data_IF_232284054610
#
_entry.id   IF_232284054610
#
_cell.length_a   1.000
_cell.length_b   1.000
_cell.length_c   1.000
_cell.angle_alpha   90.00
_cell.angle_beta   90.00
_cell.angle_gamma   90.00
#
_symmetry.space_group_name_H-M   'P 1'
#
loop_
_entity.id
_entity.type
_entity.pdbx_description
1 polymer ?
#
# COMPACT_ATOMS: atom_id res chain seq x y z
N UNK A 1 -18.71 3.41 -33.79
CA UNK A 1 -17.55 2.79 -33.00
C UNK A 1 -18.53 1.32 -32.45
N UNK A 2 -17.80 0.63 -32.44
CA UNK A 2 -18.39 -0.74 -32.23
C UNK A 2 -18.13 -0.77 -30.72
N UNK A 3 -18.98 -0.61 -29.53
CA UNK A 3 -18.88 -0.85 -28.26
C UNK A 3 -18.42 -2.62 -28.22
N UNK A 4 -17.19 -2.66 -27.99
CA UNK A 4 -16.56 -4.11 -27.56
C UNK A 4 -16.99 -4.10 -25.77
N UNK A 5 -18.05 -5.18 -26.10
CA UNK A 5 -18.79 -5.94 -25.01
C UNK A 5 -17.39 -5.74 -24.23
N UNK A 6 -17.61 -5.18 -22.99
CA UNK A 6 -16.24 -5.44 -22.02
C UNK A 6 -16.61 -6.33 -20.80
N UNK A 7 -16.09 -7.60 -20.37
CA UNK A 7 -16.23 -8.45 -19.76
C UNK A 7 -16.49 -8.12 -18.14
N UNK A 8 -15.70 -6.59 -17.77
CA UNK A 8 -15.99 -6.26 -16.78
C UNK A 8 -16.31 -5.29 -16.36
N UNK A 9 -17.05 -4.63 -15.46
CA UNK A 9 -17.41 -3.28 -15.07
C UNK A 9 -17.52 -2.43 -13.94
N UNK A 10 -16.04 -2.85 -13.41
CA UNK A 10 -15.26 -2.17 -12.38
C UNK A 10 -13.91 -2.44 -12.59
N UNK A 11 -13.04 -1.36 -12.28
CA UNK A 11 -11.56 -1.56 -12.05
C UNK A 11 -10.97 -1.33 -10.87
N UNK A 12 -10.36 -1.93 -10.04
CA UNK A 12 -10.07 -1.52 -8.76
C UNK A 12 -8.32 -1.42 -8.57
N UNK A 13 -7.99 -0.52 -8.76
CA UNK A 13 -6.26 -0.49 -8.73
C UNK A 13 -5.63 -0.10 -7.23
N UNK A 14 -4.61 -1.10 -6.91
CA UNK A 14 -3.99 -0.60 -5.92
C UNK A 14 -3.24 1.02 -6.01
N UNK A 15 -2.38 1.78 -5.43
CA UNK A 15 -1.89 2.75 -5.58
C UNK A 15 -0.16 2.83 -5.59
N UNK A 16 0.58 2.30 -4.76
CA UNK A 16 1.90 2.44 -4.53
C UNK A 16 2.73 1.35 -6.05
N UNK A 17 3.48 1.72 -6.47
CA UNK A 17 3.85 0.59 -7.94
C UNK A 17 2.79 0.11 -8.85
N UNK A 18 1.35 0.89 -8.90
CA UNK A 18 0.67 0.58 -9.42
C UNK A 18 0.24 1.57 -10.65
N UNK A 19 -0.35 2.99 -9.42
CA UNK A 19 -0.62 4.49 -10.17
C UNK A 19 0.97 5.04 -10.28
N UNK A 20 1.25 5.01 -8.77
CA UNK A 20 2.88 6.06 -8.58
C UNK A 20 3.63 5.26 -8.17
N UNK A 21 4.88 5.91 -8.38
CA UNK A 21 5.99 5.30 -8.59
C UNK A 21 6.84 5.59 -6.77
N UNK A 22 6.00 5.01 -6.29
CA UNK A 22 6.15 5.71 -4.86
C UNK A 22 6.30 4.17 -4.02
N UNK A 23 6.64 3.21 -4.56
CA UNK A 23 6.76 2.03 -3.86
C UNK A 23 8.37 1.41 -3.53
N UNK A 24 9.13 2.57 -4.53
CA UNK A 24 10.09 2.34 -4.22
C UNK A 24 10.59 3.64 -2.86
N UNK A 25 9.97 4.83 -2.98
CA UNK A 25 10.00 5.64 -1.55
C UNK A 25 9.55 5.35 -0.46
N UNK A 26 8.74 4.41 -0.74
CA UNK A 26 7.84 3.50 0.58
C UNK A 26 9.31 2.77 1.17
N UNK A 27 10.23 1.35 0.10
CA UNK A 27 11.17 0.87 0.31
C UNK A 27 12.44 1.59 1.30
N UNK A 28 12.58 2.63 0.44
CA UNK A 28 13.92 3.39 1.50
C UNK A 28 13.70 4.12 2.37
N UNK A 29 12.22 4.66 2.86
CA UNK A 29 12.36 4.82 4.06
C UNK A 29 12.15 3.85 5.08
N UNK A 30 11.10 2.80 4.62
CA UNK A 30 11.52 0.93 5.40
C UNK A 30 12.98 1.17 5.67
N UNK A 31 13.91 1.25 5.00
CA UNK A 31 15.42 0.82 4.89
C UNK A 31 15.80 1.51 5.96
N UNK A 32 15.66 3.15 5.57
CA UNK A 32 16.62 4.16 6.93
C UNK A 32 16.04 3.70 7.87
N UNK A 33 14.43 3.53 8.31
CA UNK A 33 14.21 3.24 9.54
C UNK A 33 14.83 2.58 10.63
N UNK A 34 14.37 1.29 10.07
CA UNK A 34 15.00 -0.50 10.36
C UNK A 34 16.43 0.15 10.69
N UNK A 35 17.21 0.22 9.64
CA UNK A 35 18.67 0.50 10.08
C UNK A 35 18.89 1.01 10.89
N UNK A 36 18.51 2.53 10.86
CA UNK A 36 18.56 3.51 12.37
C UNK A 36 18.25 2.65 13.91
N UNK A 37 16.84 1.94 13.77
CA UNK A 37 16.87 1.51 14.64
C UNK A 37 17.28 0.05 15.17
N UNK A 38 17.83 -0.83 13.94
CA UNK A 38 18.72 -1.80 14.44
C UNK A 38 20.22 -1.47 14.94
N UNK A 39 20.90 -0.60 14.24
CA UNK A 39 21.76 0.29 14.70
C UNK A 39 21.87 0.87 16.28
N UNK A 40 20.80 1.33 16.69
CA UNK A 40 20.29 1.75 18.15
C UNK A 40 20.61 0.58 18.95
N UNK A 41 19.67 -0.59 18.53
CA UNK A 41 19.74 -2.18 19.23
C UNK A 41 21.69 -2.90 19.41
N UNK A 42 21.77 -2.66 18.69
CA UNK A 42 23.40 -3.17 18.66
C UNK A 42 24.20 -2.10 19.54
N UNK A 43 24.01 -0.95 19.81
CA UNK A 43 24.83 0.33 20.57
C UNK A 43 24.52 0.03 21.82
N UNK A 44 22.92 -0.48 22.10
CA UNK A 44 22.19 -0.04 23.79
C UNK A 44 22.29 -1.39 23.97
N UNK A 45 22.13 -2.97 22.87
CA UNK A 45 21.99 -4.29 24.02
C UNK A 45 22.81 -4.94 23.68
N UNK A 46 24.33 -4.52 22.27
CA UNK A 46 24.96 -5.33 22.00
C UNK A 46 24.70 -7.15 21.22
N UNK A 47 23.59 -6.45 20.50
CA UNK A 47 22.48 -7.15 19.55
C UNK A 47 23.32 -6.65 18.14
N UNK A 48 23.39 -8.18 17.46
CA UNK A 48 24.63 -8.08 15.77
C UNK A 48 23.86 -7.59 15.06
N UNK A 49 24.12 -5.87 14.77
CA UNK A 49 23.80 -5.71 13.24
C UNK A 49 23.44 -6.04 12.21
N UNK A 50 22.13 -6.66 11.62
CA UNK A 50 21.84 -6.90 10.26
C UNK A 50 20.94 -6.21 9.77
N UNK A 51 21.51 -5.44 8.52
CA UNK A 51 20.95 -4.84 7.30
C UNK A 51 19.63 -5.14 6.44
N UNK A 52 18.37 -4.30 6.86
CA UNK A 52 17.32 -4.21 6.00
C UNK A 52 17.50 -4.33 4.57
N UNK A 53 17.42 -5.74 4.12
CA UNK A 53 17.07 -6.00 2.81
C UNK A 53 15.68 -5.63 1.96
N UNK A 54 16.14 -5.57 0.87
CA UNK A 54 14.86 -5.61 -0.38
C UNK A 54 13.95 -6.80 -0.39
N UNK A 55 15.07 -7.57 -0.77
CA UNK A 55 14.23 -9.04 -1.21
C UNK A 55 14.32 -9.85 -0.04
N UNK A 56 14.97 -10.18 1.27
CA UNK A 56 15.21 -10.74 2.11
C UNK A 56 13.88 -9.89 3.08
N UNK A 57 13.66 -8.93 3.43
CA UNK A 57 12.83 -8.47 4.54
C UNK A 57 11.86 -7.56 3.69
N UNK A 58 11.97 -6.75 2.95
CA UNK A 58 11.04 -5.83 2.81
C UNK A 58 9.87 -6.74 1.70
N UNK A 59 9.99 -7.04 1.05
CA UNK A 59 9.35 -7.90 -0.17
C UNK A 59 8.57 -9.31 1.34
N UNK A 60 8.82 -9.98 2.37
CA UNK A 60 8.08 -10.77 2.80
C UNK A 60 7.66 -10.63 3.81
N UNK A 61 7.95 -9.38 4.68
CA UNK A 61 7.53 -8.94 5.90
C UNK A 61 6.82 -7.93 5.45
N UNK A 62 6.83 -6.89 4.68
CA UNK A 62 6.48 -5.19 5.15
C UNK A 62 5.53 -4.95 3.66
N UNK A 63 6.42 -5.06 2.35
CA UNK A 63 5.38 -5.18 1.43
C UNK A 63 3.64 -5.48 1.79
N UNK A 64 2.92 -4.00 0.87
CA UNK A 64 1.33 -4.30 0.72
C UNK A 64 0.84 -4.73 2.39
N UNK A 65 1.52 -4.41 3.23
CA UNK A 65 0.88 -4.37 4.27
C UNK A 65 0.94 -3.14 5.18
N UNK A 66 -0.22 -3.15 6.19
CA UNK A 66 -0.77 -1.83 6.77
C UNK A 66 0.74 -1.65 7.75
N UNK A 67 0.84 -0.34 7.58
CA UNK A 67 2.35 0.33 8.59
C UNK A 67 2.53 -0.64 9.72
N UNK A 68 1.43 -0.46 10.88
CA UNK A 68 2.35 -0.83 11.97
C UNK A 68 2.36 -2.31 11.95
N UNK A 69 1.37 -3.13 11.64
CA UNK A 69 1.56 -4.73 10.62
C UNK A 69 2.63 -5.29 10.05
N UNK A 70 3.25 -3.75 9.01
CA UNK A 70 4.57 -4.05 8.48
C UNK A 70 5.81 -3.94 9.71
N UNK A 71 5.57 -3.19 10.28
CA UNK A 71 6.55 -3.13 12.03
C UNK A 71 6.78 -4.80 12.29
N UNK A 72 5.79 -4.37 13.38
CA UNK A 72 5.64 -5.72 14.01
C UNK A 72 6.06 -7.45 12.79
N UNK A 73 5.15 -7.72 11.43
CA UNK A 73 6.07 -8.60 10.71
C UNK A 73 7.24 -8.70 10.85
N UNK A 74 8.23 -7.61 10.59
CA UNK A 74 9.84 -7.52 10.54
C UNK A 74 10.38 -8.05 11.75
N UNK A 75 10.20 -7.47 12.81
CA UNK A 75 10.88 -7.09 13.98
C UNK A 75 10.49 -8.84 14.49
N UNK A 76 9.43 -9.04 14.27
CA UNK A 76 9.17 -10.61 14.81
C UNK A 76 9.95 -11.72 13.91
N UNK A 77 10.53 -11.42 12.82
CA UNK A 77 11.26 -12.29 11.78
C UNK A 77 12.64 -11.89 12.20
N UNK A 78 12.92 -11.25 13.27
CA UNK A 78 14.20 -10.80 13.40
C UNK A 78 14.30 -11.63 15.02
N UNK A 79 13.50 -11.98 15.71
CA UNK A 79 13.15 -12.26 17.21
C UNK A 79 12.59 -11.01 17.89
N UNK A 80 12.77 -9.99 17.54
CA UNK A 80 12.52 -8.62 17.79
C UNK A 80 11.16 -8.19 18.55
N UNK A 81 10.91 -8.46 19.83
CA UNK A 81 9.58 -8.34 20.19
C UNK A 81 9.26 -7.23 21.27
N UNK A 82 8.75 -5.86 20.59
CA UNK A 82 8.54 -4.52 21.23
C UNK A 82 6.50 -4.45 21.71
N UNK A 83 6.28 -3.51 22.67
CA UNK A 83 4.71 -2.98 22.40
C UNK A 83 4.39 -2.47 21.03
N UNK A 84 2.87 -3.14 20.75
CA UNK A 84 2.52 -2.55 19.38
C UNK A 84 1.84 -1.18 19.78
N UNK A 85 1.97 -0.43 20.59
CA UNK A 85 1.74 0.92 20.78
C UNK A 85 -0.05 1.36 20.51
N UNK A 86 0.25 2.72 20.58
CA UNK A 86 -0.67 3.65 20.17
C UNK A 86 -0.70 4.03 18.89
N UNK A 87 -1.52 4.57 17.74
CA UNK A 87 -1.41 5.16 16.82
C UNK A 87 -0.77 6.51 16.68
N UNK A 88 -0.73 7.23 17.74
CA UNK A 88 -0.72 8.64 18.24
C UNK A 88 0.77 8.49 18.69
N UNK A 89 1.73 7.29 18.62
CA UNK A 89 2.54 7.26 19.47
C UNK A 89 3.74 8.42 18.66
N UNK A 90 4.55 8.96 19.67
CA UNK A 90 5.80 9.92 19.03
C UNK A 90 6.41 9.03 18.06
N UNK A 91 7.10 9.93 17.08
CA UNK A 91 7.87 8.88 16.02
C UNK A 91 9.33 8.39 16.94
N UNK A 92 9.60 8.49 17.93
CA UNK A 92 10.54 8.05 18.72
C UNK A 92 10.19 6.85 19.60
N UNK A 93 9.15 7.00 20.28
CA UNK A 93 8.73 5.99 20.92
C UNK A 93 9.15 4.24 20.38
N UNK A 94 9.57 3.41 21.22
CA UNK A 94 10.12 1.98 21.11
C UNK A 94 8.68 1.27 20.84
N UNK A 95 7.85 1.83 20.19
CA UNK A 95 6.80 0.54 19.84
C UNK A 95 6.46 0.83 17.84
N UNK A 96 5.58 -0.55 18.09
CA UNK A 96 5.52 -0.84 16.62
C UNK A 96 4.84 0.83 15.73
N UNK A 97 4.02 1.17 16.54
CA UNK A 97 3.22 2.38 16.17
C UNK A 97 4.13 3.71 16.20
N UNK A 98 5.18 3.78 16.93
CA UNK A 98 5.93 4.96 16.84
C UNK A 98 7.29 4.83 15.70
N UNK A 99 7.55 3.75 15.42
CA UNK A 99 8.89 3.21 14.58
C UNK A 99 7.70 3.39 13.16
N UNK A 100 6.62 2.88 12.80
CA UNK A 100 5.56 3.07 11.84
C UNK A 100 5.28 4.85 11.20
N UNK A 101 5.37 5.56 12.42
CA UNK A 101 5.07 6.97 12.51
C UNK A 101 6.65 7.57 12.18
N UNK A 102 7.94 7.23 12.84
CA UNK A 102 8.92 7.39 12.08
C UNK A 102 9.19 7.16 10.81
N UNK A 103 8.73 6.23 10.23
CA UNK A 103 8.96 5.50 9.04
C UNK A 103 8.21 6.67 8.12
N UNK A 104 7.07 7.21 8.44
CA UNK A 104 6.24 7.92 8.00
C UNK A 104 6.58 9.21 7.79
N UNK A 105 7.50 10.09 8.39
CA UNK A 105 8.48 11.38 8.22
C UNK A 105 9.21 11.26 7.67
N UNK A 106 9.72 10.18 7.70
CA UNK A 106 11.01 9.83 6.61
C UNK A 106 10.27 9.90 5.34
N UNK A 107 9.23 9.42 5.08
CA UNK A 107 8.58 9.15 3.61
C UNK A 107 7.92 10.81 2.93
N UNK A 108 7.18 11.10 3.86
CA UNK A 108 7.20 12.56 3.95
C UNK A 108 7.82 13.31 2.86
N UNK A 109 9.05 13.33 3.72
CA UNK A 109 10.05 13.82 3.61
C UNK A 109 11.07 14.17 2.43
N UNK A 110 11.11 12.88 1.77
CA UNK A 110 10.87 12.31 0.29
C UNK A 110 10.22 12.93 -0.66
N UNK A 111 8.49 12.66 -0.30
CA UNK A 111 7.40 13.51 -1.15
C UNK A 111 7.53 14.68 -1.51
N UNK A 112 8.02 15.36 -0.29
CA UNK A 112 7.93 17.34 -0.47
C UNK A 112 9.52 17.40 -0.95
N UNK A 113 9.93 16.96 -0.58
CA UNK A 113 11.70 16.80 -1.36
C UNK A 113 11.22 16.80 -3.20
N UNK A 114 11.25 15.59 -3.23
CA UNK A 114 10.93 15.16 -5.14
C UNK A 114 10.20 15.52 -5.97
N UNK A 115 8.64 15.06 -4.91
CA UNK A 115 7.33 15.08 -5.73
C UNK A 115 6.74 13.66 -5.96
N UNK A 116 5.67 13.33 -6.40
CA UNK A 116 5.57 12.49 -6.57
C UNK A 116 5.27 11.80 -8.17
N UNK A 117 5.93 10.72 -8.52
CA UNK A 117 6.21 10.52 -10.09
C UNK A 117 4.79 9.01 -10.27
N UNK A 118 4.01 9.57 -11.36
CA UNK A 118 3.65 8.52 -12.00
C UNK A 118 3.46 7.42 -12.74
N UNK A 119 3.10 6.23 -13.40
CA UNK A 119 3.50 5.58 -14.63
C UNK A 119 2.59 5.98 -15.73
N UNK A 120 3.15 6.69 -16.87
CA UNK A 120 2.24 7.16 -17.65
C UNK A 120 0.82 6.08 -18.29
N UNK A 121 1.85 5.10 -18.46
CA UNK A 121 0.93 3.79 -18.95
C UNK A 121 -0.40 3.40 -17.97
N UNK A 122 -0.33 3.60 -16.70
CA UNK A 122 -1.54 3.36 -15.34
C UNK A 122 -2.63 4.48 -16.30
N UNK A 123 -1.29 5.85 -15.93
CA UNK A 123 -2.61 7.46 -16.39
C UNK A 123 -3.02 7.35 -17.91
N UNK A 124 -2.58 6.50 -18.63
CA UNK A 124 -3.44 6.10 -20.15
C UNK A 124 -4.53 5.65 -19.73
N UNK A 125 -4.86 3.78 -19.14
CA UNK A 125 -5.47 3.18 -18.91
C UNK A 125 -6.42 3.97 -18.01
N UNK A 126 -6.12 4.50 -17.13
CA UNK A 126 -7.27 5.58 -16.12
C UNK A 126 -8.38 6.35 -17.07
N UNK A 127 -7.25 7.07 -18.06
CA UNK A 127 -7.89 7.96 -19.05
C UNK A 127 -9.19 7.38 -19.86
N UNK A 128 -9.08 5.93 -20.41
CA UNK A 128 -9.46 5.19 -21.53
C UNK A 128 -10.67 5.01 -20.32
N UNK A 129 -10.38 3.98 -19.10
CA UNK A 129 -11.49 3.60 -18.65
C UNK A 129 -12.56 5.08 -18.23
N UNK A 130 -11.84 6.16 -17.94
CA UNK A 130 -12.82 6.84 -17.39
C UNK A 130 -14.00 7.62 -18.57
N UNK A 131 -13.17 7.60 -19.85
CA UNK A 131 -14.00 7.83 -21.10
C UNK A 131 -14.74 6.95 -21.68
N UNK A 132 -14.56 5.47 -21.30
CA UNK A 132 -15.42 4.57 -21.34
C UNK A 132 -16.59 4.56 -20.29
N UNK A 133 -16.85 5.10 -19.45
CA UNK A 133 -17.81 5.03 -18.05
C UNK A 133 -17.31 3.89 -17.68
N UNK A 134 -16.19 3.52 -16.90
CA UNK A 134 -15.97 2.09 -16.28
C UNK A 134 -15.51 2.93 -14.71
N UNK A 135 -16.50 2.10 -13.90
CA UNK A 135 -16.29 2.67 -12.76
C UNK A 135 -14.84 2.19 -12.03
N UNK A 136 -14.39 3.49 -11.28
CA UNK A 136 -12.83 2.77 -10.63
C UNK A 136 -12.51 3.49 -9.21
N UNK A 137 -12.47 2.35 -8.21
CA UNK A 137 -11.68 2.17 -7.07
C UNK A 137 -10.16 2.59 -7.37
N UNK A 138 -9.69 2.96 -6.11
CA UNK A 138 -8.15 3.33 -5.24
C UNK A 138 -8.67 2.21 -4.25
N UNK A 139 -7.82 1.00 -3.96
CA UNK A 139 -7.34 0.25 -2.50
C UNK A 139 -6.31 0.46 -2.30
N UNK A 140 -5.64 0.81 -1.34
CA UNK A 140 -4.00 0.94 -0.97
C UNK A 140 -4.28 0.62 0.77
N UNK A 141 -2.77 0.01 1.45
CA UNK A 141 -2.49 -0.44 2.51
C UNK A 141 -2.14 1.19 3.29
N UNK A 142 -1.91 1.87 2.30
CA UNK A 142 -1.10 3.42 2.80
C UNK A 142 -2.04 4.36 2.99
N UNK A 143 -1.80 5.02 4.33
CA UNK A 143 -2.46 6.16 5.26
C UNK A 143 -2.25 7.48 4.09
N UNK A 144 -1.31 7.48 2.75
CA UNK A 144 -0.72 8.42 2.77
C UNK A 144 -1.80 8.49 1.02
N UNK A 145 -2.46 7.64 0.86
CA UNK A 145 -3.47 7.63 -0.45
C UNK A 145 -3.54 8.86 -0.94
N UNK A 146 -4.77 9.46 -0.02
CA UNK A 146 -5.43 10.59 -0.81
C UNK A 146 -4.38 11.73 -0.98
N UNK A 147 -3.47 12.23 0.28
CA UNK A 147 -2.51 13.10 -0.38
C UNK A 147 -1.73 13.11 -1.44
N UNK A 148 -1.38 11.90 -1.59
CA UNK A 148 -0.29 10.98 -2.94
C UNK A 148 -1.54 11.54 -4.19
N UNK A 149 -2.84 10.81 -4.68
CA UNK A 149 -3.22 11.10 -5.44
C UNK A 149 -3.90 12.77 -5.70
N UNK A 150 -3.81 13.24 -4.15
CA UNK A 150 -4.11 14.72 -4.78
C UNK A 150 -3.39 15.39 -5.51
N UNK A 151 -1.89 15.12 -4.79
CA UNK A 151 -0.54 16.10 -5.32
C UNK A 151 -0.38 15.70 -6.93
N UNK A 152 -0.96 14.71 -6.99
CA UNK A 152 -0.57 14.24 -8.80
C UNK A 152 -1.80 14.60 -9.65
N UNK A 153 -3.28 15.00 -8.83
CA UNK A 153 -4.61 15.67 -9.57
C UNK A 153 -5.03 14.29 -9.72
N UNK A 154 -5.08 13.33 -9.30
CA UNK A 154 -5.64 11.80 -10.01
C UNK A 154 -6.96 11.16 -8.62
N UNK A 155 -6.88 12.00 -7.85
CA UNK A 155 -7.62 11.74 -6.82
C UNK A 155 -9.61 11.85 -7.90
N UNK A 156 -9.76 12.78 -8.36
CA UNK A 156 -10.98 13.00 -9.55
C UNK A 156 -11.26 11.76 -10.20
N UNK A 157 -10.32 11.18 -10.87
CA UNK A 157 -10.71 10.19 -11.53
C UNK A 157 -11.65 8.70 -10.74
N UNK A 158 -11.22 8.43 -9.46
CA UNK A 158 -11.28 7.64 -9.30
C UNK A 158 -13.00 7.82 -8.25
N UNK A 159 -14.04 6.98 -8.38
CA UNK A 159 -15.11 7.11 -7.60
C UNK A 159 -15.05 6.19 -6.46
N UNK A 160 -14.18 5.53 -5.83
CA UNK A 160 -14.15 5.19 -4.61
C UNK A 160 -12.66 5.16 -4.09
N UNK A 161 -12.58 5.54 -2.64
CA UNK A 161 -11.17 5.24 -2.06
C UNK A 161 -11.09 4.21 -0.95
N UNK A 162 -10.50 3.62 -0.19
CA UNK A 162 -10.07 2.31 1.07
C UNK A 162 -8.95 2.41 0.62
N UNK A 163 -8.44 3.07 1.69
CA UNK A 163 -7.29 3.77 1.95
C UNK A 163 -7.02 3.16 3.48
N UNK A 164 -5.75 3.39 4.28
CA UNK A 164 -5.34 2.72 5.55
C UNK A 164 -5.83 3.53 6.29
N UNK A 165 -6.33 4.65 5.95
CA UNK A 165 -7.59 5.72 6.60
C UNK A 165 -8.37 4.81 7.14
N UNK A 166 -9.65 4.58 5.99
CA UNK A 166 -10.38 3.99 5.99
C UNK A 166 -10.87 2.60 6.07
N UNK A 167 -9.72 1.55 6.04
CA UNK A 167 -9.02 0.07 6.69
C UNK A 167 -9.41 0.14 8.08
N UNK A 168 -8.69 1.24 8.67
CA UNK A 168 -8.40 1.83 10.49
C UNK A 168 -10.05 2.05 10.80
N UNK A 169 -10.57 2.81 10.57
CA UNK A 169 -11.90 2.99 10.56
C UNK A 169 -12.90 2.00 10.57
N UNK A 170 -12.62 1.07 9.35
CA UNK A 170 -13.59 0.33 9.15
C UNK A 170 -13.39 -1.15 9.86
N UNK A 171 -12.01 -1.55 10.29
CA UNK A 171 -11.57 -2.49 11.34
C UNK A 171 -11.27 -3.43 10.25
N UNK A 172 -11.12 -3.50 9.09
CA UNK A 172 -10.47 -4.18 7.76
C UNK A 172 -9.28 -4.82 7.90
N UNK A 173 -9.42 -6.13 7.29
CA UNK A 173 -8.20 -6.97 7.31
C UNK A 173 -7.45 -6.42 6.46
N UNK A 174 -5.66 -6.18 6.39
CA UNK A 174 -5.19 -6.15 5.44
C UNK A 174 -4.28 -7.13 4.35
N UNK A 175 -4.08 -6.55 3.92
CA UNK A 175 -3.55 -7.56 2.44
C UNK A 175 -2.56 -8.67 3.37
N UNK A 176 -2.38 -10.02 3.03
CA UNK A 176 -3.21 -10.76 1.58
C UNK A 176 -5.03 -11.00 2.08
N UNK A 177 -5.55 -10.59 3.10
CA UNK A 177 -6.78 -10.81 3.15
C UNK A 177 -7.76 -9.44 1.67
N UNK A 178 -8.73 -9.97 1.54
CA UNK A 178 -9.11 -9.00 0.48
C UNK A 178 -10.12 -7.69 0.57
N UNK A 179 -10.12 -7.68 2.16
CA UNK A 179 -11.14 -6.71 2.64
C UNK A 179 -11.15 -5.26 1.83
N UNK A 180 -9.84 -4.90 1.57
CA UNK A 180 -10.05 -3.46 1.23
C UNK A 180 -10.45 -3.56 -0.41
N UNK A 181 -10.44 -3.95 -1.30
CA UNK A 181 -10.70 -4.55 -2.69
C UNK A 181 -12.33 -4.53 -2.34
N UNK A 182 -12.50 -5.95 -2.14
CA UNK A 182 -14.27 -6.10 -1.73
C UNK A 182 -15.02 -5.03 -1.14
N UNK A 183 -14.65 -4.23 -0.14
CA UNK A 183 -15.62 -2.93 0.53
C UNK A 183 -15.17 -1.96 -0.82
N UNK A 184 -13.73 -1.85 -1.55
CA UNK A 184 -14.17 -0.88 -3.00
C UNK A 184 -14.95 -1.08 -3.79
N UNK A 185 -15.31 -2.88 -4.48
CA UNK A 185 -16.66 -2.83 -4.68
C UNK A 185 -17.83 -2.76 -3.97
N UNK A 186 -18.36 -3.35 -3.13
CA UNK A 186 -19.22 -3.23 -2.29
C UNK A 186 -19.49 -1.46 -1.95
N UNK A 187 -19.20 -0.66 -2.22
CA UNK A 187 -19.28 0.72 -2.22
C UNK A 187 -19.76 0.89 -3.85
N UNK A 188 -18.94 0.75 -4.57
CA UNK A 188 -18.92 0.79 -6.65
C UNK A 188 -20.53 -0.11 -6.51
N UNK A 189 -21.09 -0.45 -5.49
CA UNK A 189 -22.25 -2.17 -6.22
C UNK A 189 -22.07 -2.57 -7.06
N UNK A 190 -20.48 -2.99 -7.37
CA UNK A 190 -20.13 -4.07 -8.49
C UNK A 190 -20.02 -5.16 -8.09
N UNK A 191 -20.76 -6.45 -8.46
CA UNK A 191 -19.88 -7.84 -8.21
C UNK A 191 -18.40 -7.82 -8.27
N UNK A 192 -17.82 -8.66 -7.08
CA UNK A 192 -16.20 -8.69 -7.13
C UNK A 192 -15.72 -9.49 -9.00
N UNK A 193 -17.05 -11.13 -9.01
CA UNK A 193 -16.64 -11.59 -10.38
C UNK A 193 -16.85 -10.84 -11.36
N UNK A 194 -17.17 -9.21 -11.48
CA UNK A 194 -17.17 -8.12 -12.52
C UNK A 194 -16.50 -7.02 -12.74
N UNK A 195 -15.30 -7.49 -11.32
CA UNK A 195 -14.20 -6.25 -11.43
C UNK A 195 -12.77 -7.32 -11.87
N UNK A 196 -12.23 -5.84 -12.07
CA UNK A 196 -10.78 -6.33 -11.75
C UNK A 196 -9.81 -5.79 -11.17
N UNK A 197 -8.74 -6.90 -10.39
CA UNK A 197 -7.79 -6.01 -9.81
C UNK A 197 -6.38 -5.84 -10.17
N UNK A 198 -6.08 -4.57 -9.51
CA UNK A 198 -4.72 -4.05 -10.55
C UNK A 198 -3.92 -3.88 -9.39
N UNK A 199 -2.77 -4.81 -9.42
CA UNK A 199 -1.94 -4.94 -8.18
C UNK A 199 -0.62 -5.27 -8.78
N UNK A 200 0.67 -4.72 -7.61
CA UNK A 200 1.97 -5.40 -8.22
C UNK A 200 2.69 -5.66 -6.87
N UNK A 201 2.58 -5.62 -5.81
CA UNK A 201 2.63 -6.62 -4.18
C UNK A 201 1.96 -8.14 -4.30
N UNK A 202 2.73 -9.18 -3.96
CA UNK A 202 2.31 -10.36 -3.69
C UNK A 202 1.13 -10.79 -2.79
N UNK A 203 1.84 -9.55 -1.88
CA UNK A 203 0.22 -9.81 -0.79
C UNK A 203 -1.12 -9.01 -1.23
N UNK A 204 -1.08 -8.39 -2.47
CA UNK A 204 -2.20 -7.76 -2.86
C UNK A 204 -2.68 -8.86 -4.17
N UNK A 205 -1.88 -9.42 -4.90
CA UNK A 205 -2.36 -10.31 -5.61
C UNK A 205 -2.79 -11.64 -5.32
N UNK A 206 -2.18 -12.17 -4.09
CA UNK A 206 -2.88 -12.93 -3.02
C UNK A 206 -3.81 -12.22 -2.57
N UNK A 207 -4.62 -10.95 -2.34
CA UNK A 207 -6.07 -10.44 -2.24
C UNK A 207 -6.89 -10.64 -2.46
N UNK A 208 -6.55 -10.30 -3.86
CA UNK A 208 -7.33 -10.06 -5.18
C UNK A 208 -7.62 -12.06 -5.59
N UNK A 209 -6.68 -12.54 -5.15
CA UNK A 209 -6.97 -14.33 -5.81
C UNK A 209 -7.99 -14.65 -4.69
N UNK A 210 -7.95 -14.45 -3.16
CA UNK A 210 -8.88 -14.94 -2.21
C UNK A 210 -10.25 -14.02 -2.48
N UNK A 211 -10.47 -13.16 -3.07
CA UNK A 211 -11.81 -12.33 -3.18
C UNK A 211 -12.76 -12.85 -4.09
N UNK A 212 -12.09 -13.40 -4.72
CA UNK A 212 -12.74 -14.10 -5.99
C UNK A 212 -13.24 -13.17 -6.86
N UNK A 213 -12.30 -11.66 -7.62
CA UNK A 213 -12.59 -11.24 -8.40
C UNK A 213 -12.68 -11.89 -9.59
N UNK A 214 -13.28 -10.77 -10.57
CA UNK A 214 -13.46 -11.45 -12.15
C UNK A 214 -11.87 -11.63 -13.12
N UNK A 215 -11.28 -10.67 -12.20
CA UNK A 215 -9.88 -11.31 -12.46
C UNK A 215 -8.55 -10.04 -11.52
N UNK A 216 -7.44 -10.78 -11.80
CA UNK A 216 -6.25 -10.24 -10.92
C UNK A 216 -5.46 -10.08 -11.95
N UNK A 217 -4.76 -8.68 -11.96
CA UNK A 217 -3.39 -8.45 -12.69
C UNK A 217 -1.90 -8.17 -11.49
N UNK A 218 -1.84 -8.86 -11.76
CA UNK A 218 -0.12 -8.66 -11.32
C UNK A 218 0.69 -8.20 -12.00
N UNK A 219 0.92 -6.84 -11.80
CA UNK A 219 2.29 -5.60 -12.63
C UNK A 219 3.60 -5.74 -12.07
N UNK A 220 4.48 -6.53 -12.66
CA UNK A 220 6.12 -6.45 -12.34
C UNK A 220 6.57 -4.58 -12.79
N UNK A 221 7.15 -4.30 -11.65
CA UNK A 221 7.62 -2.93 -12.03
C UNK A 221 9.14 -2.85 -11.78
#
# INVERSE_FOLDING_TARGET
MVKKDLSFKAVIFDMDGVITKTALTHASAWKKMFDDYLRKRESEHGESFKEFTHMGDYLPYVDGKPRYKGVKSFLESRGISIPFGDPDDKPGAETCCGLGNRKNEAFNEVLDRDGVEIYPSTLALIKELKAAGIPMGVASSSKNCQPVLIAVDLLRFFDVRVDGEVSAELNLSGKPEPDIFTTACDVLKVSYSDSIVVEDAVSGVQAGAKGNFGFTLGIAR
#
